data_IF_181398765192
#
_entry.id   IF_181398765192
#
_cell.length_a   1.000
_cell.length_b   1.000
_cell.length_c   1.000
_cell.angle_alpha   90.00
_cell.angle_beta   90.00
_cell.angle_gamma   90.00
#
_symmetry.space_group_name_H-M   'P 1'
#
loop_
_entity.id
_entity.type
_entity.pdbx_description
1 polymer ?
#
# COMPACT_ATOMS: atom_id res chain seq x y z
N UNK A 1 15.66 4.72 2.63
CA UNK A 1 14.11 4.16 2.56
C UNK A 1 13.49 5.40 2.75
N UNK A 2 12.73 6.32 3.33
CA UNK A 2 12.22 7.50 3.46
C UNK A 2 12.24 8.34 1.95
N UNK A 3 13.65 8.38 1.42
CA UNK A 3 13.60 9.17 -0.06
C UNK A 3 12.61 8.41 -1.06
N UNK A 4 12.91 6.94 -1.24
CA UNK A 4 11.68 6.56 -1.98
C UNK A 4 10.52 6.76 -1.64
N UNK A 5 10.07 6.57 -0.77
CA UNK A 5 8.44 6.74 -0.03
C UNK A 5 8.23 8.18 -0.23
N UNK A 6 8.88 9.60 -0.02
CA UNK A 6 8.58 10.69 -0.35
C UNK A 6 7.88 10.43 -2.13
N UNK A 7 9.17 10.27 -2.32
CA UNK A 7 9.33 10.15 -4.12
C UNK A 7 8.13 9.52 -4.81
N UNK A 8 7.51 8.43 -4.46
CA UNK A 8 6.39 7.89 -4.86
C UNK A 8 5.42 8.99 -4.11
N UNK A 9 5.23 9.16 -3.14
CA UNK A 9 4.07 9.38 -3.05
C UNK A 9 3.54 10.95 -3.73
N UNK A 10 4.54 11.72 -4.00
CA UNK A 10 4.64 13.15 -4.73
C UNK A 10 4.75 12.68 -5.90
N UNK A 11 5.20 11.66 -6.72
CA UNK A 11 4.80 11.21 -8.12
C UNK A 11 3.65 10.93 -8.02
N UNK A 12 2.62 10.28 -6.80
CA UNK A 12 1.08 9.66 -7.54
C UNK A 12 0.02 10.65 -7.14
N UNK A 13 0.90 11.93 -6.58
CA UNK A 13 -0.11 13.21 -6.09
C UNK A 13 0.18 14.04 -7.33
N UNK A 14 1.10 14.39 -8.27
CA UNK A 14 1.35 15.38 -9.12
C UNK A 14 0.70 14.47 -10.72
N UNK A 15 0.66 13.02 -10.38
CA UNK A 15 0.48 12.77 -11.65
C UNK A 15 -1.27 12.77 -12.02
N UNK A 16 -0.99 14.16 -12.96
CA UNK A 16 -2.67 14.52 -13.71
C UNK A 16 -3.03 13.44 -14.17
N UNK A 17 -4.74 13.43 -14.06
CA UNK A 17 -5.40 12.57 -14.98
C UNK A 17 -5.04 12.93 -16.26
N UNK A 18 -3.75 12.64 -17.25
CA UNK A 18 -4.32 12.84 -18.74
C UNK A 18 -5.08 11.66 -19.14
N UNK A 19 -6.02 11.72 -19.13
CA UNK A 19 -6.80 10.35 -19.61
C UNK A 19 -7.17 10.95 -21.20
N UNK A 20 -6.37 10.69 -21.78
CA UNK A 20 -6.48 10.33 -23.22
C UNK A 20 -8.34 9.62 -22.80
N UNK A 21 -8.49 9.92 -23.81
CA UNK A 21 -10.65 9.46 -23.89
C UNK A 21 -9.79 7.75 -24.18
N UNK A 22 -10.18 6.51 -23.45
CA UNK A 22 -10.06 5.51 -23.49
C UNK A 22 -8.35 4.71 -22.90
N UNK A 23 -7.73 5.78 -22.23
CA UNK A 23 -6.77 5.06 -21.01
C UNK A 23 -6.54 5.64 -19.50
N UNK A 24 -6.91 4.50 -19.03
CA UNK A 24 -6.55 4.49 -17.94
C UNK A 24 -5.08 4.68 -16.97
N UNK A 25 -4.98 5.94 -16.50
CA UNK A 25 -3.52 6.37 -16.00
C UNK A 25 -2.71 5.38 -14.59
N UNK A 26 -3.26 4.25 -14.94
CA UNK A 26 -3.00 3.59 -13.34
C UNK A 26 -1.27 4.11 -12.94
N UNK A 27 -1.02 3.86 -11.37
CA UNK A 27 0.32 3.55 -11.13
C UNK A 27 0.52 2.11 -10.50
N UNK A 28 1.36 1.42 -10.65
CA UNK A 28 1.17 -0.08 -10.34
C UNK A 28 2.69 -0.18 -9.52
N UNK A 29 2.89 -0.97 -7.97
CA UNK A 29 4.12 -0.45 -7.54
C UNK A 29 4.31 -1.82 -7.39
N UNK A 30 5.65 -2.21 -7.70
CA UNK A 30 5.68 -3.41 -7.47
C UNK A 30 7.40 -3.26 -6.70
N UNK A 31 7.68 -4.60 -6.22
CA UNK A 31 9.11 -4.69 -5.15
C UNK A 31 9.64 -6.17 -6.18
N UNK A 32 10.87 -6.24 -6.25
CA UNK A 32 11.65 -7.42 -6.57
C UNK A 32 11.38 -8.67 -5.80
N UNK A 33 11.32 -8.45 -4.53
CA UNK A 33 11.51 -9.96 -3.58
C UNK A 33 10.34 -9.94 -2.38
N UNK A 34 9.20 -8.72 -2.66
CA UNK A 34 8.36 -9.05 -1.31
C UNK A 34 6.99 -8.20 -1.74
N UNK A 35 5.65 -8.96 -1.49
CA UNK A 35 4.91 -8.50 -1.14
C UNK A 35 4.62 -7.17 0.07
N UNK A 36 6.04 -7.47 1.10
CA UNK A 36 5.42 -6.79 2.27
C UNK A 36 6.47 -5.10 1.98
N UNK A 37 7.10 -5.10 1.12
CA UNK A 37 7.34 -3.33 0.67
C UNK A 37 6.58 -2.46 -0.13
N UNK A 38 5.93 -3.80 -1.14
CA UNK A 38 4.82 -3.12 -1.88
C UNK A 38 3.05 -2.75 -1.02
N UNK A 39 3.41 -3.25 -0.03
CA UNK A 39 1.99 -3.79 0.94
C UNK A 39 2.28 -2.42 1.87
N UNK A 40 3.40 -1.92 2.41
CA UNK A 40 3.58 -0.53 3.28
C UNK A 40 3.49 0.23 2.24
N UNK A 41 3.60 0.46 1.17
CA UNK A 41 3.32 1.95 0.43
C UNK A 41 1.97 1.59 0.36
N UNK A 42 1.73 0.74 -0.39
CA UNK A 42 -0.14 0.63 -0.03
C UNK A 42 -0.91 0.77 1.09
N UNK A 43 -0.51 0.60 2.23
CA UNK A 43 -1.26 1.16 3.77
C UNK A 43 -1.08 2.36 3.89
N UNK A 44 0.40 2.77 3.39
CA UNK A 44 0.52 4.82 3.89
C UNK A 44 -0.35 4.94 2.93
N UNK A 45 -0.46 4.99 1.72
CA UNK A 45 -1.36 5.66 0.36
C UNK A 45 -3.04 5.50 1.27
N UNK A 46 -3.40 4.37 1.46
CA UNK A 46 -4.55 3.77 1.65
C UNK A 46 -5.35 4.64 2.93
N UNK A 47 -4.10 4.74 3.91
CA UNK A 47 -4.66 5.38 5.35
C UNK A 47 -4.31 6.71 4.69
N UNK A 48 -3.77 7.61 4.35
CA UNK A 48 -3.71 8.56 3.88
C UNK A 48 -5.10 8.78 2.96
N UNK A 49 -5.43 8.49 2.15
CA UNK A 49 -6.83 8.30 1.74
C UNK A 49 -7.88 7.79 2.73
N UNK A 50 -7.84 7.96 4.28
CA UNK A 50 -8.82 7.56 4.69
C UNK A 50 -9.45 6.24 4.67
N UNK A 51 -9.06 5.25 4.20
CA UNK A 51 -9.41 3.96 3.56
C UNK A 51 -9.49 3.16 5.60
N UNK A 52 -10.33 2.36 5.90
CA UNK A 52 -10.56 2.00 6.95
C UNK A 52 -9.04 0.96 7.34
N UNK A 53 -8.83 0.55 8.83
CA UNK A 53 -7.68 -0.09 8.90
C UNK A 53 -8.02 -2.19 8.27
N UNK A 54 -8.84 -2.02 8.06
CA UNK A 54 -9.50 -3.76 8.08
C UNK A 54 -9.62 -3.77 7.17
N UNK A 55 -10.18 -2.60 5.93
CA UNK A 55 -10.09 -3.16 4.57
C UNK A 55 -8.53 -3.21 4.14
N UNK A 56 -7.51 -2.24 4.68
CA UNK A 56 -6.07 -2.33 4.29
C UNK A 56 -5.34 -3.82 4.67
N UNK A 57 -5.76 -4.06 5.95
CA UNK A 57 -5.09 -5.43 6.26
C UNK A 57 -5.94 -6.50 5.24
N UNK A 58 -6.53 -6.31 4.86
CA UNK A 58 -7.53 -7.12 3.79
C UNK A 58 -6.92 -7.44 2.12
N UNK A 59 -5.99 -6.24 1.51
CA UNK A 59 -5.83 -5.89 0.81
C UNK A 59 -4.84 -6.84 0.85
N UNK A 60 -3.87 -6.64 1.52
CA UNK A 60 -1.96 -7.10 2.33
C UNK A 60 -2.41 -8.81 1.95
N UNK A 61 -3.75 -9.38 2.83
CA UNK A 61 -3.91 -10.87 3.10
C UNK A 61 -4.23 -11.42 1.15
N UNK A 62 -5.09 -10.57 0.41
CA UNK A 62 -5.10 -10.90 -0.85
C UNK A 62 -4.12 -11.02 -2.02
N UNK A 63 -2.84 -10.24 -1.61
CA UNK A 63 -1.49 -10.34 -2.40
C UNK A 63 -0.93 -11.31 -2.13
N UNK A 64 -0.97 -11.87 -1.38
CA UNK A 64 0.05 -12.81 -0.54
C UNK A 64 -1.14 -14.29 -1.10
N UNK A 65 -2.20 -14.19 -1.15
CA UNK A 65 -3.34 -15.21 -1.54
C UNK A 65 -3.01 -15.72 -3.13
N UNK A 66 -2.69 -14.53 -3.80
CA UNK A 66 -2.77 -14.39 -5.51
C UNK A 66 -1.23 -15.15 -5.57
N UNK A 67 -0.09 -14.71 -4.46
CA UNK A 67 0.97 -15.09 -4.96
C UNK A 67 1.01 -16.79 -4.31
N UNK A 68 0.18 -17.21 -3.54
CA UNK A 68 0.64 -18.76 -3.38
C UNK A 68 -0.36 -19.62 -4.23
N UNK A 69 -1.15 -19.02 -4.73
CA UNK A 69 -1.77 -19.92 -5.95
C UNK A 69 -1.34 -19.88 -7.03
N UNK A 70 -0.31 -18.44 -7.35
CA UNK A 70 0.31 -18.66 -8.73
C UNK A 70 1.19 -19.91 -8.26
N UNK A 71 1.64 -19.83 -7.23
CA UNK A 71 2.79 -21.36 -6.46
C UNK A 71 2.36 -22.63 -7.10
N UNK A 72 1.10 -22.72 -6.43
CA UNK A 72 0.28 -24.21 -6.50
C UNK A 72 -0.20 -24.41 -7.86
N UNK A 73 -0.03 -23.08 -9.19
CA UNK A 73 -0.24 -23.40 -10.14
C UNK A 73 0.91 -24.32 -11.04
N UNK A 74 2.53 -23.91 -10.37
CA UNK A 74 4.10 -24.23 -10.65
C UNK A 74 4.21 -25.57 -9.81
N UNK A 75 3.40 -25.75 -8.89
CA UNK A 75 3.79 -26.89 -8.21
C UNK A 75 2.22 -28.09 -8.34
N UNK A 76 2.11 -28.21 -9.90
CA UNK A 76 0.78 -29.10 -10.17
C UNK A 76 1.71 -30.60 -9.54
N UNK A 77 2.40 -30.67 -8.80
CA UNK A 77 3.04 -32.22 -7.95
C UNK A 77 3.13 -32.37 -6.75
N UNK A 78 2.93 -31.68 -5.82
CA UNK A 78 3.03 -31.60 -4.26
C UNK A 78 1.75 -31.11 -3.49
N UNK A 79 1.44 -31.81 -2.53
CA UNK A 79 -0.12 -31.49 -1.99
C UNK A 79 0.06 -30.77 -0.75
N UNK A 80 0.61 -29.35 -0.70
CA UNK A 80 1.17 -28.64 0.37
C UNK A 80 0.04 -27.27 0.07
N UNK A 81 -1.07 -27.39 0.37
CA UNK A 81 -2.15 -26.08 0.94
C UNK A 81 -1.70 -25.18 1.56
N UNK A 82 -0.89 -24.18 0.95
CA UNK A 82 -0.67 -23.45 1.80
C UNK A 82 -1.57 -22.64 2.36
N UNK A 83 -1.81 -22.17 3.64
CA UNK A 83 -2.83 -21.94 4.81
C UNK A 83 -2.66 -19.82 4.86
N UNK A 84 -3.93 -19.37 4.08
CA UNK A 84 -3.51 -18.15 4.69
C UNK A 84 -3.10 -18.15 5.97
N UNK A 85 -1.80 -17.68 6.37
CA UNK A 85 -1.91 -17.36 7.86
C UNK A 85 -2.41 -16.27 8.61
N UNK A 86 -3.24 -16.39 9.85
CA UNK A 86 -3.92 -15.30 10.35
C UNK A 86 -2.86 -14.46 10.93
N UNK A 87 -1.26 -14.74 10.37
CA UNK A 87 -0.41 -13.55 11.00
C UNK A 87 0.04 -11.94 9.92
N UNK A 88 -0.48 -12.50 8.95
CA UNK A 88 -0.47 -11.67 8.06
C UNK A 88 -1.06 -10.28 8.25
N UNK A 89 -1.95 -10.14 8.61
CA UNK A 89 -3.29 -9.41 8.65
C UNK A 89 -2.69 -8.01 9.72
N UNK A 90 -2.51 -9.51 10.85
CA UNK A 90 -1.91 -8.92 12.14
C UNK A 90 -0.11 -8.58 11.92
N UNK A 91 0.14 -8.32 11.24
CA UNK A 91 1.54 -7.83 10.71
C UNK A 91 1.10 -6.41 10.67
N UNK A 92 0.44 -6.11 9.43
CA UNK A 92 0.00 -4.99 8.93
C UNK A 92 -1.39 -4.35 9.94
N UNK A 93 -1.59 -4.91 11.27
CA UNK A 93 -2.42 -4.37 11.66
C UNK A 93 -1.29 -3.38 13.23
N UNK A 94 -0.49 -4.33 13.55
CA UNK A 94 0.75 -4.43 14.35
C UNK A 94 1.94 -2.77 13.79
N UNK A 95 1.81 -2.87 12.16
CA UNK A 95 2.85 -1.81 11.83
C UNK A 95 1.47 -0.27 11.65
N UNK A 96 0.10 -0.52 11.65
CA UNK A 96 -0.52 0.82 11.72
C UNK A 96 -0.44 1.48 13.11
N UNK A 97 -0.72 0.24 13.92
CA UNK A 97 -0.87 0.73 15.78
C UNK A 97 0.62 1.17 15.80
N UNK A 98 1.65 0.69 15.74
CA UNK A 98 3.03 1.31 15.44
C UNK A 98 3.27 2.54 15.41
N UNK A 99 2.71 3.04 14.04
CA UNK A 99 2.45 4.07 13.44
C UNK A 99 2.01 5.27 14.43
N UNK A 100 0.84 5.04 14.83
CA UNK A 100 0.01 5.48 15.02
C UNK A 100 0.42 6.27 16.52
N UNK A 101 0.92 4.84 17.12
CA UNK A 101 1.84 5.13 18.75
C UNK A 101 2.81 5.80 19.08
N UNK A 102 3.60 5.88 17.47
CA UNK A 102 4.95 6.66 17.22
C UNK A 102 4.78 7.61 17.22
N UNK A 103 4.02 7.97 16.35
CA UNK A 103 3.85 9.23 15.71
C UNK A 103 2.38 10.33 15.03
N UNK A 104 1.59 9.35 16.73
CA UNK A 104 0.08 10.35 16.58
C UNK A 104 -0.68 9.91 15.47
N UNK A 105 -0.34 10.08 13.80
CA UNK A 105 -0.99 10.02 13.05
C UNK A 105 -0.26 9.15 11.54
N UNK A 106 -1.10 8.55 10.84
CA UNK A 106 0.12 8.73 9.41
C UNK A 106 0.12 10.00 8.64
N UNK A 107 -0.51 10.68 8.72
CA UNK A 107 -0.14 12.11 8.36
C UNK A 107 0.80 12.68 8.99
N UNK A 108 0.82 12.66 10.38
CA UNK A 108 2.05 13.32 11.39
C UNK A 108 3.64 12.32 10.59
N UNK A 109 3.39 11.04 10.54
CA UNK A 109 4.52 10.40 10.09
C UNK A 109 4.49 10.56 8.69
N UNK A 110 4.23 10.91 8.02
CA UNK A 110 3.98 11.58 6.66
C UNK A 110 4.79 12.91 6.49
N UNK A 111 4.20 13.89 6.84
CA UNK A 111 4.87 15.50 7.19
C UNK A 111 5.94 15.52 8.00
N UNK A 112 6.00 14.83 8.96
CA UNK A 112 7.59 14.87 9.68
C UNK A 112 8.41 14.12 9.74
N UNK A 113 8.50 13.05 9.14
CA UNK A 113 9.48 12.19 8.93
C UNK A 113 9.61 11.86 7.20
N UNK A 114 8.56 11.86 6.64
CA UNK A 114 8.92 11.83 4.87
C UNK A 114 9.00 13.23 4.69
N UNK A 115 8.60 14.06 5.12
CA UNK A 115 8.58 15.74 4.93
C UNK A 115 7.67 15.61 3.57
N UNK A 116 6.90 15.76 3.23
CA UNK A 116 5.68 15.55 2.74
C UNK A 116 4.80 16.77 3.02
N UNK A 117 4.67 17.83 2.36
CA UNK A 117 3.52 18.97 2.97
C UNK A 117 1.79 18.60 2.71
N UNK A 118 1.17 19.18 3.59
CA UNK A 118 0.15 18.85 3.45
C UNK A 118 -0.94 18.83 2.28
N UNK A 119 -0.42 19.68 1.40
CA UNK A 119 -0.90 19.96 0.17
C UNK A 119 -0.93 19.32 -0.60
N UNK A 120 0.30 18.35 -0.48
CA UNK A 120 0.61 17.10 -1.45
C UNK A 120 -0.63 15.53 -1.05
N UNK A 121 -0.70 15.34 0.48
CA UNK A 121 -2.10 14.66 0.96
C UNK A 121 -3.42 15.35 0.24
N UNK A 122 -3.25 16.55 0.83
CA UNK A 122 -4.54 17.25 -0.20
C UNK A 122 -4.69 16.64 -1.56
N UNK A 123 -3.95 17.21 -2.32
CA UNK A 123 -4.06 16.61 -3.75
C UNK A 123 -4.31 15.46 -3.97
N UNK A 124 -3.48 14.56 -3.47
CA UNK A 124 -3.89 12.92 -3.24
C UNK A 124 -5.18 12.58 -2.92
N UNK A 125 -5.87 12.80 -1.98
CA UNK A 125 -7.53 12.71 -1.62
C UNK A 125 -8.09 13.32 -3.06
N UNK A 126 -8.00 14.67 -3.37
CA UNK A 126 -8.55 15.33 -4.03
C UNK A 126 -8.86 14.20 -5.40
N UNK A 127 -7.83 13.70 -5.99
CA UNK A 127 -7.29 12.84 -7.26
C UNK A 127 -7.95 11.34 -7.30
N UNK A 128 -8.22 10.78 -5.99
CA UNK A 128 -8.44 9.26 -5.97
C UNK A 128 -10.26 9.38 -5.29
N UNK A 129 -10.42 10.20 -4.42
CA UNK A 129 -11.81 10.24 -3.93
C UNK A 129 -12.53 10.86 -4.01
N UNK A 130 -12.68 11.96 -5.43
CA UNK A 130 -13.79 12.76 -5.74
C UNK A 130 -13.42 12.86 -7.21
#
# INVERSE_FOLDING_TARGET
>A
MNVIFKEIIEFTAIKKKLTLIGQENGVLFVSKKGHIKTSLISLILLKLLGVDDYTICMEHCLTRWANNNKKKRIQKNNTDIDYITTNDSLIMMKLIERIDTTFGSIEDYVTNVLEIDFEIIMKLREQYLV
#
